data_IF_504377138234
#
_entry.id   IF_504377138234
#
_cell.length_a   1.000
_cell.length_b   1.000
_cell.length_c   1.000
_cell.angle_alpha   90.00
_cell.angle_beta   90.00
_cell.angle_gamma   90.00
#
_symmetry.space_group_name_H-M   'P 1'
#
loop_
_entity.id
_entity.type
_entity.pdbx_description
1 polymer ?
#
# COMPACT_ATOMS: atom_id res chain seq x y z
N UNK A 1 27.10 -77.15 -25.15
CA UNK A 1 26.41 -75.69 -25.33
C UNK A 1 26.33 -75.15 -24.01
N UNK A 2 27.37 -73.97 -24.16
CA UNK A 2 26.60 -73.13 -23.44
C UNK A 2 26.31 -71.77 -23.95
N UNK A 3 25.17 -71.14 -22.84
CA UNK A 3 25.12 -69.82 -22.70
C UNK A 3 25.74 -69.09 -21.54
N UNK A 4 26.54 -68.50 -21.22
CA UNK A 4 27.04 -67.47 -20.34
C UNK A 4 25.96 -66.46 -20.50
N UNK A 5 26.18 -65.56 -18.65
CA UNK A 5 24.97 -64.29 -18.51
C UNK A 5 24.51 -64.02 -17.17
N UNK A 6 25.38 -63.86 -16.24
CA UNK A 6 25.65 -62.83 -15.13
C UNK A 6 24.72 -61.46 -15.84
N UNK A 7 23.66 -61.38 -15.14
CA UNK A 7 22.73 -60.03 -15.16
C UNK A 7 23.39 -59.49 -13.85
N UNK A 8 24.74 -59.18 -14.01
CA UNK A 8 24.73 -57.78 -13.46
C UNK A 8 23.79 -56.89 -12.89
N UNK A 9 23.02 -56.16 -11.76
CA UNK A 9 22.75 -55.39 -11.31
C UNK A 9 23.11 -54.10 -12.11
N UNK A 10 22.95 -53.62 -13.33
CA UNK A 10 22.98 -52.61 -13.93
C UNK A 10 22.32 -51.34 -13.41
N UNK A 11 21.80 -51.42 -12.15
CA UNK A 11 21.58 -49.83 -11.41
C UNK A 11 22.33 -49.81 -9.90
N UNK A 12 23.70 -49.37 -10.30
CA UNK A 12 24.97 -48.69 -9.34
C UNK A 12 24.06 -47.63 -9.06
N UNK A 13 23.29 -47.04 -7.27
CA UNK A 13 23.78 -45.45 -7.09
C UNK A 13 22.16 -44.90 -7.98
N UNK A 14 20.87 -45.56 -7.31
CA UNK A 14 19.65 -44.64 -7.19
C UNK A 14 20.13 -43.32 -6.33
N UNK A 15 20.23 -42.08 -6.53
CA UNK A 15 20.17 -41.26 -6.30
C UNK A 15 19.18 -40.93 -5.71
N UNK A 16 18.18 -40.59 -4.38
CA UNK A 16 17.17 -40.43 -3.64
C UNK A 16 16.33 -38.96 -4.85
N UNK A 17 15.89 -39.23 -5.72
CA UNK A 17 14.73 -38.42 -6.59
C UNK A 17 13.89 -37.75 -5.99
N UNK A 18 13.04 -37.73 -4.75
CA UNK A 18 12.33 -37.57 -3.97
C UNK A 18 12.31 -36.97 -2.97
N UNK A 19 10.92 -36.85 -2.15
CA UNK A 19 10.83 -36.19 -1.18
C UNK A 19 11.99 -36.85 0.26
N UNK A 20 12.66 -35.86 0.65
CA UNK A 20 13.18 -36.39 2.05
C UNK A 20 13.01 -36.82 2.84
N UNK A 21 13.44 -37.73 3.86
CA UNK A 21 12.71 -37.99 5.45
C UNK A 21 12.77 -36.76 6.46
N UNK A 22 13.28 -35.95 6.30
CA UNK A 22 12.99 -34.73 6.86
C UNK A 22 13.45 -33.25 5.89
N UNK A 23 13.24 -32.42 5.57
CA UNK A 23 13.84 -31.46 5.14
C UNK A 23 15.00 -30.05 6.13
N UNK A 24 15.76 -30.06 5.35
CA UNK A 24 16.28 -28.92 6.15
C UNK A 24 16.00 -27.66 5.72
N UNK A 25 16.10 -26.90 6.75
CA UNK A 25 15.88 -25.37 6.75
C UNK A 25 15.67 -24.85 5.94
N UNK A 26 14.54 -24.22 5.55
CA UNK A 26 14.62 -23.26 4.08
C UNK A 26 15.26 -22.17 3.82
N UNK A 27 16.13 -22.09 2.60
CA UNK A 27 16.43 -20.33 2.49
C UNK A 27 15.89 -20.06 2.13
N UNK A 28 15.41 -18.48 2.95
CA UNK A 28 14.93 -17.45 2.56
C UNK A 28 15.48 -15.93 2.36
N UNK A 29 15.15 -15.05 1.51
CA UNK A 29 15.88 -13.86 1.35
C UNK A 29 15.68 -13.03 2.48
N UNK A 30 16.60 -11.88 2.49
CA UNK A 30 16.43 -10.91 3.23
C UNK A 30 14.86 -9.96 3.18
N UNK A 31 14.41 -9.26 4.36
CA UNK A 31 13.00 -9.40 3.94
C UNK A 31 11.66 -10.29 3.95
N UNK A 32 12.56 -11.81 3.47
CA UNK A 32 11.28 -12.19 4.00
C UNK A 32 11.07 -13.23 5.67
N UNK A 33 10.34 -13.53 6.28
CA UNK A 33 10.14 -14.34 7.53
C UNK A 33 9.34 -15.34 7.38
N UNK A 34 9.47 -17.08 7.21
CA UNK A 34 8.94 -17.95 7.35
C UNK A 34 8.76 -18.49 8.67
N UNK A 35 7.36 -18.30 9.07
CA UNK A 35 6.95 -18.81 9.96
C UNK A 35 7.25 -20.10 10.74
N UNK A 36 7.74 -20.77 11.78
CA UNK A 36 7.88 -21.75 11.84
C UNK A 36 6.66 -23.02 11.61
N UNK A 37 5.19 -22.49 11.44
CA UNK A 37 4.02 -23.56 11.45
C UNK A 37 3.90 -23.22 10.08
N UNK A 38 4.25 -21.71 9.42
CA UNK A 38 4.21 -22.27 7.53
C UNK A 38 4.67 -22.92 7.13
N UNK A 39 6.61 -23.07 7.61
CA UNK A 39 7.39 -24.27 7.49
C UNK A 39 7.18 -25.48 7.72
N UNK A 40 6.53 -26.15 8.81
CA UNK A 40 5.53 -27.08 9.06
C UNK A 40 5.03 -27.89 7.52
N UNK A 41 3.75 -26.62 7.63
CA UNK A 41 2.40 -26.98 6.30
C UNK A 41 3.44 -27.20 5.09
N UNK A 42 4.57 -26.23 4.50
CA UNK A 42 5.39 -26.25 3.22
C UNK A 42 6.26 -27.61 3.42
N UNK A 43 6.75 -28.05 4.49
CA UNK A 43 7.22 -29.43 4.81
C UNK A 43 6.19 -30.50 4.34
N UNK A 44 5.31 -30.82 4.92
CA UNK A 44 4.22 -31.13 4.34
C UNK A 44 3.71 -31.34 3.10
N UNK A 45 3.47 -30.20 2.83
CA UNK A 45 3.18 -30.36 0.74
C UNK A 45 3.92 -30.81 0.26
N UNK A 46 4.93 -30.40 0.35
CA UNK A 46 6.09 -30.75 -0.45
C UNK A 46 6.32 -32.31 -0.29
N UNK A 47 6.60 -33.02 1.12
CA UNK A 47 6.33 -34.43 0.99
C UNK A 47 5.15 -34.80 0.46
N UNK A 48 3.94 -34.90 0.67
CA UNK A 48 2.92 -35.36 -0.08
C UNK A 48 2.89 -35.29 -1.68
N UNK A 49 3.99 -34.12 -2.12
CA UNK A 49 4.09 -33.87 -3.50
C UNK A 49 5.14 -35.11 -3.73
N UNK A 50 5.79 -35.44 -3.17
CA UNK A 50 7.07 -36.18 -3.52
C UNK A 50 8.27 -35.22 -3.93
N UNK A 51 8.26 -33.70 -3.50
CA UNK A 51 9.38 -32.69 -3.87
C UNK A 51 10.98 -32.83 -3.26
N UNK A 52 12.10 -33.12 -4.29
CA UNK A 52 13.35 -33.01 -2.97
C UNK A 52 13.38 -31.83 -2.99
N UNK A 53 14.58 -31.79 -1.82
CA UNK A 53 15.00 -30.34 -1.18
C UNK A 53 14.91 -29.28 -2.53
N UNK A 54 16.21 -29.68 -3.65
CA UNK A 54 16.44 -28.80 -4.59
C UNK A 54 15.00 -28.17 -5.22
N UNK A 55 14.31 -29.39 -5.29
CA UNK A 55 12.47 -28.68 -6.16
C UNK A 55 11.86 -27.81 -5.27
N UNK A 56 11.98 -27.93 -3.90
CA UNK A 56 11.17 -27.25 -2.92
C UNK A 56 11.79 -26.29 -2.84
N UNK A 57 13.40 -26.18 -2.85
CA UNK A 57 14.27 -24.47 -2.76
C UNK A 57 13.75 -23.63 -3.87
N UNK A 58 13.75 -24.23 -5.20
CA UNK A 58 13.46 -23.58 -6.04
C UNK A 58 11.92 -22.86 -6.28
N UNK A 59 11.14 -23.59 -5.50
CA UNK A 59 9.45 -22.95 -5.25
C UNK A 59 9.62 -21.81 -4.74
N UNK A 60 10.39 -22.19 -3.80
CA UNK A 60 10.25 -21.04 -2.32
C UNK A 60 11.13 -19.57 -2.95
N UNK A 61 12.15 -20.17 -3.86
CA UNK A 61 12.81 -19.22 -4.34
C UNK A 61 11.73 -18.02 -5.65
N UNK A 62 11.11 -18.87 -6.20
CA UNK A 62 10.71 -17.87 -7.44
C UNK A 62 9.46 -17.86 -6.76
N UNK A 63 8.65 -18.26 -6.12
CA UNK A 63 7.87 -17.68 -4.38
C UNK A 63 8.20 -16.02 -4.28
N UNK A 64 9.34 -16.26 -3.36
CA UNK A 64 9.50 -15.42 -2.67
C UNK A 64 10.49 -14.00 -3.60
N UNK A 65 10.58 -14.24 -4.58
CA UNK A 65 10.93 -13.23 -5.91
C UNK A 65 9.57 -12.53 -6.69
N UNK A 66 8.82 -13.22 -7.14
CA UNK A 66 7.60 -12.77 -7.33
C UNK A 66 6.72 -11.67 -6.34
N UNK A 67 7.00 -12.51 -5.15
CA UNK A 67 6.65 -11.71 -4.15
C UNK A 67 6.87 -10.20 -3.51
N UNK A 68 8.07 -10.52 -3.59
CA UNK A 68 9.02 -9.05 -3.61
C UNK A 68 8.83 -8.25 -5.17
N UNK A 69 8.69 -8.52 -6.07
CA UNK A 69 8.23 -7.68 -7.54
C UNK A 69 6.58 -7.28 -7.14
N UNK A 70 5.94 -8.28 -6.38
CA UNK A 70 4.27 -7.48 -6.13
C UNK A 70 4.57 -6.57 -5.22
N UNK A 71 5.10 -6.39 -4.13
CA UNK A 71 5.62 -5.69 -2.95
C UNK A 71 5.94 -4.42 -3.46
N UNK A 72 6.92 -4.40 -4.21
CA UNK A 72 8.26 -3.48 -5.26
C UNK A 72 6.99 -2.72 -5.96
N UNK A 73 5.88 -3.12 -7.29
CA UNK A 73 5.33 -2.61 -7.74
C UNK A 73 4.04 -1.40 -7.22
N UNK A 74 3.45 -1.68 -5.93
CA UNK A 74 2.93 -0.65 -5.25
C UNK A 74 3.95 0.82 -5.38
N UNK A 75 5.41 0.49 -4.68
CA UNK A 75 5.82 1.27 -3.93
C UNK A 75 6.82 2.28 -5.62
N UNK A 76 6.66 2.07 -6.14
CA UNK A 76 7.10 2.53 -7.78
C UNK A 76 6.35 3.26 -8.45
N UNK A 77 4.83 2.50 -8.54
CA UNK A 77 3.30 2.92 -8.89
C UNK A 77 3.17 4.47 -7.53
N UNK A 78 3.58 4.64 -6.56
CA UNK A 78 2.92 5.51 -5.46
C UNK A 78 3.76 6.56 -5.51
N UNK A 79 5.61 6.57 -5.94
CA UNK A 79 6.51 7.22 -6.89
C UNK A 79 6.23 8.19 -7.38
N UNK A 80 5.82 7.39 -8.72
CA UNK A 80 5.18 7.88 -10.35
C UNK A 80 4.45 8.60 -10.14
N UNK A 81 3.15 8.22 -9.22
CA UNK A 81 2.31 9.19 -8.60
C UNK A 81 2.30 10.41 -7.91
N UNK A 82 3.28 10.42 -7.03
CA UNK A 82 3.76 11.54 -6.27
C UNK A 82 4.83 12.45 -7.55
N UNK A 83 5.83 11.45 -8.12
CA UNK A 83 6.30 12.68 -9.08
C UNK A 83 5.33 13.48 -10.30
N UNK A 84 4.45 12.66 -10.41
CA UNK A 84 3.44 13.42 -11.32
C UNK A 84 2.65 14.14 -10.69
N UNK A 85 2.39 14.74 -9.54
CA UNK A 85 1.94 15.23 -8.87
C UNK A 85 2.93 16.13 -8.57
N UNK A 86 3.58 16.07 -7.99
CA UNK A 86 4.88 17.23 -8.09
C UNK A 86 4.91 17.79 -9.44
N UNK A 87 5.06 17.28 -10.48
CA UNK A 87 5.04 18.13 -11.70
C UNK A 87 4.18 19.03 -11.79
N UNK A 88 2.55 18.58 -12.15
CA UNK A 88 1.74 19.17 -11.98
C UNK A 88 1.20 20.14 -11.51
N UNK A 89 1.84 19.99 -10.12
CA UNK A 89 1.53 21.32 -8.94
C UNK A 89 2.82 22.39 -9.19
N UNK A 90 3.39 22.07 -9.83
CA UNK A 90 4.59 23.27 -10.43
C UNK A 90 3.96 23.70 -11.79
N UNK A 91 3.18 23.20 -12.51
CA UNK A 91 3.02 23.73 -13.68
C UNK A 91 1.47 24.00 -13.41
N UNK A 92 1.00 24.09 -12.28
CA UNK A 92 -0.59 24.90 -12.36
C UNK A 92 -0.27 26.30 -12.63
N UNK A 93 -1.22 26.82 -12.95
CA UNK A 93 -1.47 28.17 -13.52
C UNK A 93 -1.72 28.76 -11.90
N UNK A 94 -2.46 28.70 -11.20
CA UNK A 94 -3.09 29.20 -9.64
C UNK A 94 -1.73 29.65 -8.39
N UNK A 95 -1.15 28.05 -8.52
CA UNK A 95 0.07 27.82 -7.41
C UNK A 95 1.07 27.68 -7.53
N UNK A 96 1.39 27.08 -8.82
CA UNK A 96 2.65 26.78 -9.46
C UNK A 96 3.88 28.20 -9.46
N UNK A 97 3.23 29.26 -9.81
CA UNK A 97 4.38 30.22 -9.92
C UNK A 97 4.51 31.04 -8.47
N UNK A 98 3.38 30.69 -7.33
CA UNK A 98 3.52 31.55 -6.27
C UNK A 98 3.76 30.08 -5.08
N UNK A 99 4.46 29.50 -5.51
CA UNK A 99 4.31 28.31 -3.95
C UNK A 99 5.12 28.56 -3.28
N UNK A 100 6.04 29.24 -3.18
CA UNK A 100 6.63 29.77 -1.95
C UNK A 100 5.81 30.71 -1.09
N UNK A 101 5.04 31.33 -1.43
CA UNK A 101 4.15 32.15 -1.09
C UNK A 101 2.42 31.26 -0.35
N UNK A 102 2.07 30.50 -1.45
CA UNK A 102 1.43 29.48 -0.67
C UNK A 102 1.90 28.80 0.54
N UNK A 103 3.20 28.19 0.13
CA UNK A 103 3.90 27.34 1.37
C UNK A 103 3.68 28.44 2.90
N UNK A 104 4.23 29.72 2.76
CA UNK A 104 4.07 30.88 3.80
C UNK A 104 2.57 30.76 4.16
N UNK A 105 1.64 31.06 3.45
CA UNK A 105 -0.13 31.00 4.13
C UNK A 105 -0.46 30.04 4.47
N UNK A 106 0.17 29.14 3.78
CA UNK A 106 -0.37 27.50 4.75
C UNK A 106 0.13 27.61 5.81
N UNK A 107 1.39 27.44 6.15
CA UNK A 107 1.98 27.58 7.07
C UNK A 107 1.28 28.64 8.37
N UNK A 108 1.39 29.62 8.06
CA UNK A 108 0.50 30.74 9.19
C UNK A 108 -0.84 30.21 9.56
N UNK A 109 -1.61 29.76 8.54
CA UNK A 109 -2.77 28.96 8.71
C UNK A 109 -2.51 28.26 9.80
N UNK A 110 -1.32 27.19 9.73
CA UNK A 110 -1.60 26.02 10.37
C UNK A 110 -0.97 26.93 12.07
N UNK A 111 -0.56 27.41 11.85
CA UNK A 111 0.19 28.55 13.44
C UNK A 111 -0.73 28.83 13.85
N UNK A 112 -2.35 29.88 13.11
CA UNK A 112 -3.08 30.45 14.09
C UNK A 112 -4.03 29.23 14.35
N UNK A 113 -3.84 28.18 14.06
CA UNK A 113 -4.78 26.98 14.91
C UNK A 113 -4.56 26.96 16.33
N UNK A 114 -3.22 27.54 17.13
CA UNK A 114 -2.63 27.19 18.22
C UNK A 114 -2.67 25.92 18.85
N UNK A 115 -2.43 25.10 17.83
CA UNK A 115 -2.09 23.12 18.36
C UNK A 115 -0.76 22.88 17.53
N UNK A 116 0.22 22.76 18.24
CA UNK A 116 1.61 22.45 17.40
C UNK A 116 1.56 21.15 17.48
N UNK A 117 0.47 20.15 17.89
CA UNK A 117 0.61 18.64 17.71
C UNK A 117 -0.45 18.41 16.72
N UNK A 118 -1.46 19.46 16.89
CA UNK A 118 -2.22 19.06 15.90
C UNK A 118 -1.55 19.84 14.22
N UNK A 119 -0.74 20.18 14.46
CA UNK A 119 -0.02 21.01 13.12
C UNK A 119 1.21 19.67 12.76
N UNK A 120 1.52 19.46 13.55
CA UNK A 120 2.29 18.04 13.62
C UNK A 120 2.11 16.82 12.75
N UNK A 121 0.69 16.48 13.34
CA UNK A 121 -0.01 15.07 13.13
C UNK A 121 -0.28 15.42 11.68
N UNK A 122 -1.21 16.62 10.99
CA UNK A 122 -1.36 16.42 10.22
C UNK A 122 -0.44 16.89 8.86
N UNK A 123 0.87 17.50 9.16
CA UNK A 123 1.89 17.49 8.35
C UNK A 123 2.69 16.36 8.08
N UNK A 124 2.61 14.86 9.14
CA UNK A 124 2.76 13.58 8.87
C UNK A 124 1.78 12.87 7.64
N UNK A 125 0.58 13.46 8.36
CA UNK A 125 -0.13 13.07 7.54
C UNK A 125 -0.14 12.85 6.10
N UNK A 126 -0.07 14.31 5.92
CA UNK A 126 0.21 14.57 4.44
C UNK A 126 0.98 13.94 3.99
N UNK A 127 2.28 13.83 4.43
CA UNK A 127 3.74 13.12 3.93
C UNK A 127 3.63 11.56 3.46
N UNK A 128 3.12 11.04 4.47
CA UNK A 128 2.81 10.03 4.14
C UNK A 128 1.62 8.88 3.39
N UNK A 129 0.62 10.22 3.02
CA UNK A 129 0.07 9.83 1.91
C UNK A 129 0.26 10.11 0.33
N UNK A 130 0.64 11.53 1.00
CA UNK A 130 1.88 11.92 -0.20
C UNK A 130 0.93 12.87 -0.81
N UNK A 131 -0.37 13.28 -0.23
CA UNK A 131 -0.94 14.26 -0.42
C UNK A 131 -0.61 16.09 -0.43
N UNK A 132 0.72 16.23 -0.24
CA UNK A 132 1.54 17.80 0.01
C UNK A 132 1.91 17.95 -1.50
N UNK A 133 1.75 16.65 -2.46
CA UNK A 133 2.26 17.09 -3.80
C UNK A 133 1.18 17.25 -4.58
N UNK A 134 0.09 17.10 -4.02
CA UNK A 134 -1.21 16.86 -5.21
C UNK A 134 -1.93 18.15 -5.45
N UNK A 135 -1.74 18.55 -6.40
CA UNK A 135 -2.00 20.23 -6.71
C UNK A 135 -3.55 20.90 -6.60
N UNK A 136 -4.56 19.61 -6.71
CA UNK A 136 -6.45 20.11 -5.64
C UNK A 136 -5.92 19.95 -4.40
N UNK A 137 -5.38 19.18 -3.99
CA UNK A 137 -5.56 19.35 -2.33
C UNK A 137 -4.93 20.59 -2.06
N UNK A 138 -3.23 20.83 -2.76
CA UNK A 138 -3.07 22.35 -2.16
C UNK A 138 -3.80 23.58 -2.80
N UNK A 139 -4.47 23.50 -3.92
CA UNK A 139 -5.25 24.66 -4.12
C UNK A 139 -6.42 25.04 -2.73
N UNK A 140 -7.10 23.66 -2.72
CA UNK A 140 -8.29 24.30 -1.59
C UNK A 140 -7.48 24.21 -0.09
N UNK A 141 -6.09 23.80 0.63
CA UNK A 141 -5.66 24.14 1.54
C UNK A 141 -5.11 25.74 1.57
N UNK A 142 -4.80 25.98 0.60
CA UNK A 142 -4.23 27.67 0.59
C UNK A 142 -5.77 28.27 0.20
N UNK A 143 -6.53 28.12 -0.19
CA UNK A 143 -8.22 28.65 0.19
C UNK A 143 -8.48 28.86 0.96
N UNK A 144 -8.21 27.64 1.54
CA UNK A 144 -8.93 27.63 3.23
C UNK A 144 -7.86 28.59 4.19
N UNK A 145 -6.28 28.30 3.89
CA UNK A 145 -5.40 29.18 4.38
C UNK A 145 -5.62 30.46 4.67
N UNK A 146 -5.85 31.57 2.96
CA UNK A 146 -5.94 32.64 3.11
C UNK A 146 -7.92 33.06 3.83
N UNK A 147 -8.46 32.22 3.53
CA UNK A 147 -9.84 32.60 4.31
C UNK A 147 -9.82 33.08 5.60
N UNK A 148 -9.13 31.81 6.41
CA UNK A 148 -8.61 31.73 7.56
C UNK A 148 -7.94 32.90 8.47
N UNK A 149 -6.69 33.36 7.40
CA UNK A 149 -5.24 34.32 7.24
C UNK A 149 -6.03 35.80 7.31
N UNK A 150 -7.17 36.03 5.69
CA UNK A 150 -7.51 37.68 5.93
C UNK A 150 -8.85 38.07 6.72
N UNK A 151 -9.15 36.85 7.51
CA UNK A 151 -10.56 37.13 8.16
C UNK A 151 -11.84 37.22 6.80
N UNK A 152 -12.57 36.31 7.39
CA UNK A 152 -13.72 36.32 6.50
C UNK A 152 -14.96 37.59 6.95
N UNK A 153 -15.14 38.03 6.40
CA UNK A 153 -16.52 38.97 6.61
C UNK A 153 -17.81 37.95 5.89
N UNK A 154 -18.92 37.23 7.46
CA UNK A 154 -19.56 36.68 7.52
C UNK A 154 -20.83 37.33 7.24
N UNK A 155 -21.47 37.70 6.42
CA UNK A 155 -22.71 37.98 5.79
C UNK A 155 -23.51 36.90 6.09
N UNK A 156 -24.00 36.53 6.78
CA UNK A 156 -24.97 35.38 7.80
C UNK A 156 -26.35 35.24 6.75
N UNK A 157 -25.83 34.01 6.02
CA UNK A 157 -27.28 32.65 5.42
C UNK A 157 -27.61 31.87 6.74
N UNK A 158 -28.40 32.44 6.31
CA UNK A 158 -29.36 31.09 7.79
C UNK A 158 -28.85 29.84 7.64
N UNK A 159 -29.71 29.12 8.39
CA UNK A 159 -29.44 27.41 8.48
C UNK A 159 -29.00 26.36 7.20
N UNK A 160 -28.32 25.59 7.73
CA UNK A 160 -28.04 25.00 5.99
C UNK A 160 -29.62 24.27 6.05
N UNK A 161 -30.13 23.83 4.93
CA UNK A 161 -31.13 22.99 4.31
C UNK A 161 -30.83 21.96 4.82
N UNK A 162 -29.43 21.03 5.15
CA UNK A 162 -29.05 19.95 5.78
C UNK A 162 -28.70 19.73 7.14
N UNK A 163 -29.06 20.49 8.14
CA UNK A 163 -29.78 19.95 9.17
C UNK A 163 -30.38 19.04 10.21
N UNK A 164 -31.25 18.28 9.06
CA UNK A 164 -32.29 17.76 9.42
C UNK A 164 -31.89 16.73 8.95
N UNK A 165 -31.50 15.58 9.23
CA UNK A 165 -31.58 13.58 8.82
C UNK A 165 -32.87 13.10 9.26
N UNK A 166 -33.80 12.53 7.78
CA UNK A 166 -34.80 12.21 8.57
C UNK A 166 -34.41 10.15 8.78
N UNK A 167 -34.70 9.83 9.97
CA UNK A 167 -34.46 8.16 10.40
C UNK A 167 -34.25 7.26 9.68
N UNK A 168 -33.53 6.42 8.86
CA UNK A 168 -33.43 5.01 8.88
C UNK A 168 -33.35 5.15 7.53
N UNK A 169 -32.66 4.09 7.05
CA UNK A 169 -31.28 3.59 6.00
C UNK A 169 -30.44 4.53 5.21
N UNK A 170 -29.45 3.20 5.69
CA UNK A 170 -28.04 3.49 4.77
C UNK A 170 -27.11 2.79 5.74
N UNK A 171 -26.20 1.77 5.07
CA UNK A 171 -24.67 1.95 6.26
C UNK A 171 -24.30 2.27 6.41
N UNK A 172 -24.01 2.98 7.32
CA UNK A 172 -23.31 4.59 7.63
C UNK A 172 -22.24 4.55 7.21
N UNK A 173 -22.28 5.87 6.31
CA UNK A 173 -20.77 6.19 5.23
C UNK A 173 -19.22 6.80 6.00
N UNK A 174 -18.05 5.92 5.56
CA UNK A 174 -17.05 5.81 6.57
C UNK A 174 -16.99 7.32 6.74
N UNK A 175 -16.27 7.79 7.80
CA UNK A 175 -15.84 9.40 7.88
C UNK A 175 -15.17 10.22 6.99
N UNK A 176 -14.84 9.36 5.83
CA UNK A 176 -14.46 10.11 4.79
C UNK A 176 -15.28 10.81 3.74
N UNK A 177 -16.32 9.58 3.42
CA UNK A 177 -17.63 9.55 3.24
C UNK A 177 -18.25 10.83 3.66
N UNK A 178 -19.01 10.54 4.78
CA UNK A 178 -19.55 11.90 5.82
C UNK A 178 -18.82 13.60 5.24
N UNK A 179 -17.73 13.30 4.90
CA UNK A 179 -16.87 14.64 4.75
C UNK A 179 -16.92 14.78 3.14
N UNK A 180 -17.11 13.96 2.60
CA UNK A 180 -17.46 14.33 0.89
C UNK A 180 -19.14 14.12 0.30
N UNK A 181 -20.05 14.09 1.46
CA UNK A 181 -21.16 13.92 1.17
C UNK A 181 -21.68 13.03 -0.06
N UNK A 182 -23.13 12.82 -0.09
CA UNK A 182 -23.88 12.54 -1.28
C UNK A 182 -22.85 11.91 -2.73
N UNK A 183 -22.12 13.24 -3.15
CA UNK A 183 -21.98 13.01 -4.56
C UNK A 183 -19.91 12.57 -4.25
N UNK A 184 -19.29 12.03 -3.06
CA UNK A 184 -18.11 11.99 -2.97
C UNK A 184 -17.64 10.91 -3.98
N UNK A 185 -15.95 10.49 -3.75
CA UNK A 185 -15.55 9.45 -4.47
C UNK A 185 -16.51 8.33 -3.90
N UNK A 186 -16.44 7.26 -4.68
CA UNK A 186 -16.95 6.15 -3.85
C UNK A 186 -15.83 5.17 -4.03
N UNK A 187 -14.95 5.45 -3.68
CA UNK A 187 -13.76 4.44 -3.17
C UNK A 187 -14.55 3.14 -2.27
N UNK A 188 -14.58 2.16 -3.11
CA UNK A 188 -14.90 0.87 -2.47
C UNK A 188 -13.50 0.00 -2.84
N UNK A 189 -12.62 -0.08 -2.15
CA UNK A 189 -11.89 -1.27 -2.32
C UNK A 189 -12.79 -2.97 -2.27
N UNK A 190 -13.42 -2.52 -3.49
CA UNK A 190 -14.25 -3.83 -2.95
C UNK A 190 -13.46 -5.35 -2.75
N UNK A 191 -13.37 -5.53 -1.48
CA UNK A 191 -13.19 -7.00 -1.08
C UNK A 191 -13.39 -7.81 -2.03
N UNK A 192 -12.76 -8.72 -3.05
CA UNK A 192 -12.30 -9.72 -4.35
C UNK A 192 -12.38 -10.59 -3.32
N UNK A 193 -13.80 -11.52 -2.96
CA UNK A 193 -13.77 -12.58 -2.56
C UNK A 193 -13.09 -13.83 -3.37
#
# INVERSE_FOLDING_TARGET
>A
TTPPGSNESLLGGESASGAPEAYADWNVPEGFELDADVGKEINTLFKASNLSQEAGQKLIDFYTEKTKEAFEAPFEAYKEMRERWRTETKADPEIGAKLDQVKITVHRALDSLGDPKLKSDFVKAMDETGMGDNPTFIKVLNRLATKLTEGTFVAGNGPSPHGQIRSGVAARPSLAQAIYGADGPKTGLAARE
#
